data_IF_447826983888
#
_entry.id   IF_447826983888
#
_cell.length_a   1.000
_cell.length_b   1.000
_cell.length_c   1.000
_cell.angle_alpha   90.00
_cell.angle_beta   90.00
_cell.angle_gamma   90.00
#
_symmetry.space_group_name_H-M   'P 1'
#
loop_
_entity.id
_entity.type
_entity.pdbx_description
1 polymer ?
#
# COMPACT_ATOMS: atom_id res chain seq x y z
N UNK A 1 -24.29 -19.07 -46.67
CA UNK A 1 -23.63 -18.03 -46.08
C UNK A 1 -22.42 -18.83 -45.32
N UNK A 2 -21.53 -17.96 -45.54
CA UNK A 2 -20.07 -18.57 -45.06
C UNK A 2 -20.42 -17.78 -43.93
N UNK A 3 -20.23 -18.83 -42.78
CA UNK A 3 -19.96 -18.50 -41.27
C UNK A 3 -18.29 -17.89 -41.05
N UNK A 4 -17.28 -17.95 -41.81
CA UNK A 4 -15.90 -17.75 -41.33
C UNK A 4 -15.58 -16.16 -41.28
N UNK A 5 -16.21 -15.33 -42.22
CA UNK A 5 -15.78 -13.84 -41.63
C UNK A 5 -16.32 -13.20 -40.17
N UNK A 6 -17.62 -13.80 -40.34
CA UNK A 6 -18.68 -13.67 -38.78
C UNK A 6 -17.73 -14.06 -37.66
N UNK A 7 -17.11 -15.46 -37.83
CA UNK A 7 -16.53 -15.89 -36.64
C UNK A 7 -15.00 -15.14 -36.15
N UNK A 8 -14.29 -14.61 -37.96
CA UNK A 8 -13.31 -14.09 -37.67
C UNK A 8 -13.41 -12.67 -37.09
N UNK A 9 -14.76 -11.53 -37.47
CA UNK A 9 -15.21 -10.64 -36.44
C UNK A 9 -15.35 -10.65 -34.99
N UNK A 10 -16.07 -11.95 -34.58
CA UNK A 10 -16.47 -11.93 -33.56
C UNK A 10 -14.92 -12.01 -32.66
N UNK A 11 -14.12 -13.04 -32.68
CA UNK A 11 -12.60 -13.22 -32.72
C UNK A 11 -12.21 -12.11 -32.22
N UNK A 12 -12.21 -11.10 -33.07
CA UNK A 12 -11.53 -10.15 -32.91
C UNK A 12 -11.85 -8.76 -32.10
N UNK A 13 -13.44 -9.16 -31.76
CA UNK A 13 -13.96 -8.54 -30.91
C UNK A 13 -13.79 -9.00 -29.20
N UNK A 14 -13.75 -10.81 -29.52
CA UNK A 14 -13.42 -11.22 -28.52
C UNK A 14 -11.56 -10.68 -27.68
N UNK A 15 -11.19 -10.66 -28.64
CA UNK A 15 -9.60 -10.15 -28.44
C UNK A 15 -9.25 -8.70 -28.15
N UNK A 16 -10.05 -7.88 -28.19
CA UNK A 16 -10.04 -6.36 -28.19
C UNK A 16 -10.57 -6.51 -26.20
N UNK A 17 -11.53 -7.29 -26.61
CA UNK A 17 -12.23 -7.12 -24.70
C UNK A 17 -11.49 -7.79 -23.67
N UNK A 18 -10.52 -8.67 -24.04
CA UNK A 18 -9.26 -9.43 -23.33
C UNK A 18 -8.52 -7.98 -23.16
N UNK A 19 -7.66 -7.92 -24.05
CA UNK A 19 -6.64 -6.43 -24.12
C UNK A 19 -7.11 -5.42 -22.95
N UNK A 20 -8.57 -5.24 -22.97
CA UNK A 20 -9.04 -4.16 -22.05
C UNK A 20 -9.48 -4.81 -20.59
N UNK A 21 -9.50 -6.15 -20.58
CA UNK A 21 -9.64 -7.09 -19.47
C UNK A 21 -8.52 -6.55 -18.65
N UNK A 22 -7.05 -7.05 -19.33
CA UNK A 22 -6.30 -7.47 -18.62
C UNK A 22 -5.45 -6.03 -18.21
N UNK A 23 -5.38 -4.85 -19.25
CA UNK A 23 -5.63 -3.55 -18.76
C UNK A 23 -5.93 -2.96 -17.75
N UNK A 24 -7.40 -3.20 -17.38
CA UNK A 24 -8.03 -2.95 -16.45
C UNK A 24 -7.44 -3.65 -15.12
N UNK A 25 -7.29 -5.28 -15.43
CA UNK A 25 -6.46 -5.94 -14.09
C UNK A 25 -5.14 -5.38 -13.84
N UNK A 26 -4.52 -4.88 -14.53
CA UNK A 26 -3.02 -4.52 -14.15
C UNK A 26 -3.02 -3.09 -13.54
N UNK A 27 -4.20 -2.25 -13.95
CA UNK A 27 -4.22 -0.85 -12.95
C UNK A 27 -4.57 -1.33 -11.62
N UNK A 28 -5.87 -2.19 -11.67
CA UNK A 28 -6.47 -2.20 -10.93
C UNK A 28 -4.89 -2.95 -9.55
N UNK A 29 -4.40 -3.61 -9.84
CA UNK A 29 -3.18 -4.45 -9.19
C UNK A 29 -2.20 -3.30 -8.49
N UNK A 30 -2.13 -2.33 -9.43
CA UNK A 30 -1.17 -1.20 -8.80
C UNK A 30 -2.10 0.00 -8.28
N UNK A 31 -3.38 0.03 -8.13
CA UNK A 31 -4.05 0.56 -7.40
C UNK A 31 -4.02 0.25 -5.76
N UNK A 32 -4.12 -1.32 -6.06
CA UNK A 32 -4.11 -2.00 -4.22
C UNK A 32 -2.64 -1.80 -4.07
N UNK A 33 -1.20 -1.81 -5.06
CA UNK A 33 0.00 -1.41 -4.20
C UNK A 33 0.12 -0.70 -3.40
N UNK A 34 -0.26 0.46 -4.17
CA UNK A 34 0.10 2.27 -3.75
C UNK A 34 -1.05 2.29 -2.28
N UNK A 35 -2.63 1.67 -2.88
CA UNK A 35 -2.92 0.96 -1.15
C UNK A 35 -2.57 0.58 0.12
N UNK A 36 -2.18 -0.06 0.06
CA UNK A 36 -1.01 -0.71 0.99
C UNK A 36 0.08 -0.53 1.13
N UNK A 37 0.81 0.53 0.38
CA UNK A 37 1.85 1.26 0.74
C UNK A 37 1.59 2.62 1.41
N UNK A 38 0.26 3.28 1.40
CA UNK A 38 -0.21 3.72 2.32
C UNK A 38 -0.96 3.30 3.42
N UNK A 39 -1.29 2.69 3.66
CA UNK A 39 -1.78 1.85 4.69
C UNK A 39 -0.15 1.70 5.83
N UNK A 40 0.72 0.62 5.18
CA UNK A 40 2.39 0.64 5.58
C UNK A 40 2.27 2.16 6.61
N UNK A 41 2.62 3.18 5.38
CA UNK A 41 3.22 3.86 5.83
C UNK A 41 2.33 4.75 7.40
N UNK A 42 1.01 4.43 7.06
CA UNK A 42 0.00 5.12 8.41
C UNK A 42 0.20 4.25 9.57
N UNK A 43 0.36 3.39 9.32
CA UNK A 43 0.47 2.31 10.62
C UNK A 43 1.85 2.38 10.89
N UNK A 44 3.55 2.79 10.37
CA UNK A 44 4.16 3.16 10.68
C UNK A 44 4.50 4.64 11.70
N UNK A 45 3.42 5.23 10.97
CA UNK A 45 2.93 6.54 11.92
C UNK A 45 2.53 6.54 12.91
N UNK A 46 1.34 5.88 13.24
CA UNK A 46 0.74 4.99 14.18
C UNK A 46 1.65 4.62 15.46
N UNK A 47 2.03 3.91 15.35
CA UNK A 47 3.38 3.38 15.89
C UNK A 47 4.44 4.10 16.19
N UNK A 48 4.96 5.11 15.22
CA UNK A 48 6.08 5.82 16.42
C UNK A 48 5.05 7.06 17.27
N UNK A 49 3.87 7.43 16.88
CA UNK A 49 3.11 8.27 17.97
C UNK A 49 3.26 7.28 19.21
N UNK A 50 2.54 6.11 19.09
CA UNK A 50 2.64 5.29 20.32
C UNK A 50 3.84 5.17 21.34
N UNK A 51 5.10 5.25 20.15
CA UNK A 51 6.33 4.74 21.12
C UNK A 51 6.52 6.68 21.69
N UNK A 52 6.30 7.66 21.34
CA UNK A 52 6.64 8.76 21.61
C UNK A 52 5.69 9.05 22.96
N UNK A 53 4.08 8.81 23.06
CA UNK A 53 3.05 8.27 23.79
C UNK A 53 3.93 7.76 25.23
N UNK A 54 4.12 6.55 25.04
CA UNK A 54 4.90 5.81 25.52
C UNK A 54 5.87 6.18 26.49
N UNK A 55 7.22 6.73 25.80
CA UNK A 55 7.98 7.48 26.23
C UNK A 55 7.83 8.66 27.01
N UNK A 56 6.70 9.57 27.19
CA UNK A 56 6.06 10.74 27.37
C UNK A 56 5.25 10.30 28.90
N UNK A 57 4.89 8.84 29.27
CA UNK A 57 4.27 8.67 30.16
C UNK A 57 5.53 7.86 31.37
N UNK A 58 6.55 7.29 30.86
CA UNK A 58 7.85 7.29 31.37
C UNK A 58 8.10 8.22 31.98
N UNK A 59 8.40 9.66 31.44
CA UNK A 59 9.18 11.03 32.08
C UNK A 59 7.98 11.26 32.82
N UNK A 60 6.90 11.39 32.79
CA UNK A 60 5.51 12.00 33.66
C UNK A 60 6.17 10.95 35.17
N UNK A 61 5.94 9.61 34.82
CA UNK A 61 6.23 8.81 36.15
C UNK A 61 8.00 8.82 36.59
N UNK A 62 8.76 10.09 36.12
CA UNK A 62 10.12 10.23 36.78
C UNK A 62 10.90 9.42 36.47
N UNK A 63 11.01 8.54 35.36
CA UNK A 63 11.72 7.61 34.97
C UNK A 63 12.51 8.19 33.43
N UNK A 64 13.43 7.66 33.27
CA UNK A 64 14.31 7.96 31.73
C UNK A 64 13.36 7.50 30.99
N UNK A 65 13.17 7.47 29.61
CA UNK A 65 12.99 6.84 28.43
C UNK A 65 13.90 5.79 28.06
N UNK A 66 13.63 4.56 27.93
CA UNK A 66 14.55 3.41 27.10
C UNK A 66 15.25 4.24 26.01
N UNK A 67 16.47 4.33 26.14
CA UNK A 67 17.73 4.55 25.35
C UNK A 67 17.23 4.28 23.76
N UNK A 68 16.63 2.35 24.09
CA UNK A 68 16.75 1.84 22.45
C UNK A 68 15.36 2.63 21.65
N UNK A 69 14.37 2.91 22.63
CA UNK A 69 13.17 3.31 22.02
C UNK A 69 13.29 5.06 21.27
N UNK A 70 13.86 5.70 22.14
CA UNK A 70 14.49 6.54 22.03
C UNK A 70 15.20 6.35 20.21
N UNK A 71 16.25 5.56 20.37
CA UNK A 71 16.57 5.74 19.14
C UNK A 71 16.02 5.39 17.91
N UNK A 72 14.98 4.32 17.85
CA UNK A 72 13.87 3.55 17.18
C UNK A 72 13.07 4.94 16.39
N UNK A 73 12.88 6.14 17.41
CA UNK A 73 12.11 7.16 17.09
C UNK A 73 12.59 8.17 16.67
N UNK A 74 13.87 8.24 17.13
CA UNK A 74 15.09 9.37 16.02
C UNK A 74 14.93 8.67 14.58
N UNK A 75 15.43 7.37 14.37
CA UNK A 75 15.87 6.93 13.11
C UNK A 75 14.97 6.64 12.07
N UNK A 76 13.40 6.78 12.81
CA UNK A 76 12.06 6.71 11.79
C UNK A 76 11.96 8.66 11.89
N UNK A 77 12.35 9.38 12.18
CA UNK A 77 12.07 10.43 12.37
C UNK A 77 12.95 11.39 11.65
N UNK A 78 13.99 10.66 11.23
CA UNK A 78 15.31 11.31 10.30
C UNK A 78 15.48 12.31 11.05
N UNK A 79 16.09 12.17 12.87
CA UNK A 79 16.70 13.40 13.45
C UNK A 79 18.14 12.81 14.33
#
# INVERSE_FOLDING_TARGET
MTLEPQIIARLGSIREHLEKIEDSNRKLLALGEEHLDVERRQLEAQDTQNLLGWMQLQQGAGRDPDPSLMDIVRQRLRL
#
